data_IF_110750308798
#
_entry.id   IF_110750308798
#
_cell.length_a   1.000
_cell.length_b   1.000
_cell.length_c   1.000
_cell.angle_alpha   90.00
_cell.angle_beta   90.00
_cell.angle_gamma   90.00
#
_symmetry.space_group_name_H-M   'P 1'
#
loop_
_entity.id
_entity.type
_entity.pdbx_description
1 polymer ?
#
# COMPACT_ATOMS: atom_id res chain seq x y z
N UNK A 1 9.90 0.89 -11.23
CA UNK A 1 9.60 -0.19 -10.04
C UNK A 1 8.49 0.85 -8.69
N UNK A 2 7.72 0.24 -8.71
CA UNK A 2 6.44 1.11 -7.57
C UNK A 2 6.75 0.54 -6.43
N UNK A 3 7.23 0.85 -4.92
CA UNK A 3 7.28 1.01 -3.75
C UNK A 3 5.58 1.28 -3.25
N UNK A 4 5.18 -0.14 -3.11
CA UNK A 4 3.26 -0.24 -2.74
C UNK A 4 2.79 -0.06 -1.31
N UNK A 5 4.10 0.07 -0.53
CA UNK A 5 4.30 0.69 0.73
C UNK A 5 5.47 0.85 1.84
N UNK A 6 5.29 2.27 2.00
CA UNK A 6 7.05 2.75 2.61
C UNK A 6 6.37 3.85 3.51
N UNK A 7 6.96 3.97 5.01
CA UNK A 7 6.35 4.65 5.83
C UNK A 7 7.42 6.05 5.63
N UNK A 8 7.66 7.08 4.85
CA UNK A 8 8.62 8.27 4.63
C UNK A 8 8.20 8.99 5.20
N UNK A 9 7.06 9.04 5.81
CA UNK A 9 7.09 10.35 7.08
C UNK A 9 7.50 9.59 8.12
N UNK A 10 8.00 8.61 8.36
CA UNK A 10 9.15 8.56 9.56
C UNK A 10 9.83 9.24 9.59
N UNK A 11 10.51 10.06 11.04
CA UNK A 11 11.46 10.92 11.33
C UNK A 11 12.48 10.26 11.20
N UNK A 12 12.63 8.91 10.50
CA UNK A 12 14.33 8.51 10.26
C UNK A 12 14.48 9.44 8.75
N UNK A 13 13.46 9.72 8.27
CA UNK A 13 14.23 10.14 6.78
C UNK A 13 13.96 11.93 6.83
N UNK A 14 13.55 12.76 8.11
CA UNK A 14 13.72 14.04 7.88
C UNK A 14 14.33 14.61 7.39
N UNK A 15 15.73 14.13 7.72
CA UNK A 15 16.61 14.92 7.04
C UNK A 15 17.14 14.18 5.82
N UNK A 16 17.42 15.40 5.06
CA UNK A 16 17.78 15.00 3.59
C UNK A 16 16.57 14.19 2.60
N UNK A 17 15.67 14.46 3.18
CA UNK A 17 14.67 13.67 2.31
C UNK A 17 14.61 14.24 0.44
N UNK A 18 14.94 15.26 0.72
CA UNK A 18 15.48 15.78 -1.16
C UNK A 18 15.99 14.89 -1.73
N UNK A 19 17.34 14.78 -1.26
CA UNK A 19 18.62 13.84 -1.85
C UNK A 19 18.44 12.36 -1.92
N UNK A 20 17.48 12.01 -0.59
CA UNK A 20 17.08 10.62 -0.54
C UNK A 20 16.00 10.10 -1.53
N UNK A 21 14.95 11.35 -2.20
CA UNK A 21 13.99 10.65 -2.81
C UNK A 21 14.55 11.03 -4.43
N UNK A 22 15.85 11.72 -4.26
CA UNK A 22 16.50 11.78 -5.56
C UNK A 22 17.29 11.01 -5.81
N UNK A 23 17.62 9.95 -5.40
CA UNK A 23 18.53 8.83 -5.01
C UNK A 23 17.20 7.37 -5.61
N UNK A 24 16.25 7.47 -4.71
CA UNK A 24 15.39 6.44 -5.10
C UNK A 24 15.50 6.74 -6.69
N UNK A 25 14.46 8.00 -7.15
CA UNK A 25 14.05 7.89 -8.66
C UNK A 25 15.68 7.86 -9.52
N UNK A 26 16.56 7.83 -8.97
CA UNK A 26 17.98 7.71 -10.02
C UNK A 26 17.77 6.03 -10.27
N UNK A 27 17.68 5.56 -8.77
CA UNK A 27 17.60 3.53 -9.35
C UNK A 27 16.37 2.85 -9.29
N UNK A 28 15.65 4.07 -10.45
CA UNK A 28 14.12 3.73 -11.37
C UNK A 28 13.14 3.45 -10.20
N UNK A 29 12.90 3.96 -9.00
CA UNK A 29 11.40 3.59 -8.43
C UNK A 29 10.86 5.25 -9.01
N UNK A 30 9.59 4.59 -9.34
CA UNK A 30 8.67 5.60 -10.01
C UNK A 30 7.70 6.35 -9.11
N UNK A 31 7.75 5.37 -8.41
CA UNK A 31 6.72 6.14 -7.19
C UNK A 31 6.79 4.96 -5.69
N UNK A 32 6.10 6.44 -4.61
CA UNK A 32 5.93 5.44 -3.32
C UNK A 32 4.80 5.52 -3.02
N UNK A 33 3.99 4.88 -2.23
CA UNK A 33 2.68 5.19 -1.15
C UNK A 33 3.24 4.62 -0.14
N UNK A 34 2.71 6.37 0.50
CA UNK A 34 2.76 6.32 1.97
C UNK A 34 1.38 5.76 2.70
N UNK A 35 1.25 4.92 3.77
CA UNK A 35 0.31 4.47 4.59
C UNK A 35 0.68 5.35 5.55
N UNK A 36 -0.69 5.96 6.40
CA UNK A 36 -0.84 6.65 7.33
C UNK A 36 -1.50 5.28 8.49
N UNK A 37 -0.96 5.36 9.33
CA UNK A 37 -1.35 4.42 10.36
C UNK A 37 -2.25 4.73 11.50
N UNK A 38 -2.63 6.25 12.13
CA UNK A 38 -3.59 6.62 12.60
C UNK A 38 -4.26 7.84 12.44
N UNK A 39 -4.83 8.91 13.90
CA UNK A 39 -5.19 9.67 13.20
C UNK A 39 -4.22 10.97 13.53
N UNK A 40 -2.79 10.73 14.15
CA UNK A 40 -1.58 11.77 14.78
C UNK A 40 -0.67 11.73 13.27
N UNK A 41 -0.86 10.50 12.26
CA UNK A 41 0.20 10.17 10.90
C UNK A 41 -0.62 11.12 9.29
N UNK A 42 -1.85 11.48 10.05
CA UNK A 42 -2.72 11.90 9.02
C UNK A 42 -2.24 13.30 8.37
N UNK A 43 -2.01 14.20 9.33
CA UNK A 43 -1.31 15.24 8.59
C UNK A 43 0.57 15.19 8.08
N UNK A 44 1.31 14.52 8.76
CA UNK A 44 2.77 14.00 7.97
C UNK A 44 2.84 13.36 6.82
N UNK A 45 1.99 12.21 6.38
CA UNK A 45 1.45 11.90 5.33
C UNK A 45 1.16 12.96 4.38
N UNK A 46 0.01 13.14 4.54
CA UNK A 46 -0.39 14.55 3.86
C UNK A 46 0.04 15.50 3.13
N UNK A 47 0.97 16.04 3.80
CA UNK A 47 1.97 17.23 3.64
C UNK A 47 3.62 16.40 3.00
N UNK A 48 4.04 15.60 3.29
CA UNK A 48 5.28 14.88 2.87
C UNK A 48 4.39 14.67 0.95
N UNK A 49 3.28 13.82 1.00
CA UNK A 49 2.52 13.63 -0.46
C UNK A 49 2.67 14.84 -1.24
N UNK A 50 1.71 16.06 -0.57
CA UNK A 50 1.96 17.16 -1.21
C UNK A 50 2.52 18.38 -1.30
N UNK A 51 4.38 17.55 -0.90
CA UNK A 51 5.31 18.08 -1.30
C UNK A 51 6.32 17.48 -2.30
N UNK A 52 5.51 16.15 -2.87
CA UNK A 52 6.39 15.34 -3.93
C UNK A 52 5.27 14.77 -4.85
N UNK A 53 4.09 15.52 -5.32
CA UNK A 53 3.04 15.30 -6.22
C UNK A 53 3.54 14.18 -7.46
N UNK A 54 3.03 13.13 -7.56
CA UNK A 54 3.18 12.09 -8.92
C UNK A 54 4.57 11.34 -8.41
N UNK A 55 5.34 11.27 -7.33
CA UNK A 55 6.13 10.44 -6.70
C UNK A 55 5.08 10.08 -5.34
N UNK A 56 4.87 10.94 -4.37
CA UNK A 56 4.12 9.92 -3.22
C UNK A 56 2.88 9.86 -3.41
N UNK A 57 2.24 9.09 -2.43
CA UNK A 57 0.97 8.99 -3.03
C UNK A 57 0.24 8.55 -1.72
N UNK A 58 -0.58 8.81 -1.19
CA UNK A 58 -1.05 9.10 0.44
C UNK A 58 -1.74 7.73 0.01
N UNK A 59 -2.14 6.73 1.28
CA UNK A 59 -3.16 6.61 1.80
C UNK A 59 -3.38 6.71 3.29
N UNK A 60 -4.84 6.58 3.88
CA UNK A 60 -4.98 6.58 4.98
C UNK A 60 -5.76 5.25 5.62
N UNK A 61 -5.97 5.25 6.84
CA UNK A 61 -6.25 4.18 7.39
C UNK A 61 -5.80 4.24 9.20
N UNK A 62 -6.68 3.28 9.63
CA UNK A 62 -6.12 2.72 11.52
C UNK A 62 -5.22 1.62 11.14
N UNK A 63 -3.95 1.38 11.84
CA UNK A 63 -3.55 0.49 11.80
C UNK A 63 -3.78 -0.45 13.02
N UNK A 64 -3.88 -1.74 13.21
CA UNK A 64 -4.38 -2.54 13.87
C UNK A 64 -4.17 -2.68 15.56
N UNK A 65 -2.65 -2.19 15.11
CA UNK A 65 -1.53 -2.25 16.47
C UNK A 65 -2.05 -0.54 17.32
N UNK A 66 -2.56 0.52 16.76
CA UNK A 66 -3.25 1.42 17.03
C UNK A 66 -4.91 1.65 17.46
N UNK A 67 -5.49 0.26 17.35
CA UNK A 67 -6.68 0.37 18.03
C UNK A 67 -6.53 0.12 19.42
N UNK A 68 -7.01 1.26 20.08
CA UNK A 68 -7.05 1.19 21.37
C UNK A 68 -8.44 1.29 22.51
N UNK A 69 -8.46 1.87 23.17
CA UNK A 69 -10.13 2.64 24.01
C UNK A 69 -10.54 3.80 23.26
N UNK A 70 -10.03 4.62 22.46
CA UNK A 70 -10.01 5.46 21.72
C UNK A 70 -10.31 5.58 20.04
N UNK A 71 -10.47 4.34 19.34
CA UNK A 71 -10.51 3.95 18.11
C UNK A 71 -11.83 4.61 17.33
N UNK A 72 -12.54 4.15 17.78
CA UNK A 72 -13.58 4.65 17.44
C UNK A 72 -14.45 6.37 17.10
N UNK A 73 -13.15 6.69 18.14
CA UNK A 73 -12.72 8.07 17.97
C UNK A 73 -11.53 8.57 16.90
N UNK A 74 -10.90 7.54 16.36
CA UNK A 74 -9.63 7.58 15.97
C UNK A 74 -10.54 7.36 14.61
N UNK A 75 -11.20 6.59 14.50
CA UNK A 75 -12.25 6.52 13.06
C UNK A 75 -12.68 7.40 12.34
N UNK A 76 -13.43 8.30 13.21
CA UNK A 76 -14.32 9.45 12.71
C UNK A 76 -13.33 10.47 12.52
N UNK A 77 -12.28 10.78 13.36
CA UNK A 77 -11.05 11.34 12.57
C UNK A 77 -10.35 11.53 10.94
N UNK A 78 -10.27 10.47 11.07
CA UNK A 78 -9.76 9.33 9.92
C UNK A 78 -10.81 9.52 8.54
N UNK A 79 -11.55 9.18 9.04
CA UNK A 79 -13.14 8.93 7.93
C UNK A 79 -13.32 10.29 7.19
N UNK A 80 -13.42 11.89 8.20
CA UNK A 80 -13.07 13.21 7.88
C UNK A 80 -12.47 13.31 7.27
N UNK A 81 -10.84 12.85 7.55
CA UNK A 81 -9.69 13.61 6.89
C UNK A 81 -10.03 12.37 4.69
N UNK A 82 -10.12 11.32 4.97
CA UNK A 82 -10.63 10.48 3.98
C UNK A 82 -11.52 11.78 3.03
N UNK A 83 -12.82 11.71 3.75
CA UNK A 83 -13.91 12.59 2.62
C UNK A 83 -13.44 13.79 2.18
N UNK A 84 -12.62 14.43 3.06
CA UNK A 84 -11.66 15.85 2.66
C UNK A 84 -10.67 15.66 1.70
N UNK A 85 -10.36 14.86 1.55
CA UNK A 85 -8.97 14.51 0.71
C UNK A 85 -9.70 13.84 -0.43
N UNK A 86 -11.08 13.20 -0.84
CA UNK A 86 -11.73 12.97 -1.86
C UNK A 86 -12.40 13.80 -2.45
N UNK A 87 -13.11 14.75 -1.67
CA UNK A 87 -13.75 16.17 -1.62
C UNK A 87 -13.10 16.98 -2.85
N UNK A 88 -11.86 17.43 -2.29
CA UNK A 88 -10.92 18.49 -2.47
C UNK A 88 -10.12 18.00 -4.23
N UNK A 89 -10.34 16.83 -4.86
CA UNK A 89 -10.58 16.62 -6.31
C UNK A 89 -11.20 16.72 -7.33
N UNK A 90 -11.62 17.20 -8.09
CA UNK A 90 -12.62 16.94 -9.19
C UNK A 90 -12.60 15.54 -9.42
N UNK A 91 -13.63 14.98 -9.23
CA UNK A 91 -13.65 13.12 -9.82
C UNK A 91 -13.93 13.53 -11.07
N UNK A 92 -12.84 13.04 -12.06
CA UNK A 92 -13.58 12.76 -13.47
C UNK A 92 -13.11 11.28 -13.30
N UNK A 93 -14.32 10.61 -12.77
CA UNK A 93 -14.37 9.02 -13.41
C UNK A 93 -13.92 9.14 -14.87
N UNK A 94 -13.30 8.43 -15.41
CA UNK A 94 -13.51 8.24 -16.79
C UNK A 94 -14.08 6.69 -17.11
N UNK A 95 -15.56 7.34 -17.48
CA UNK A 95 -16.81 6.36 -18.09
C UNK A 95 -16.14 6.42 -19.11
N UNK A 96 -16.11 5.06 -19.77
CA UNK A 96 -16.02 4.57 -21.17
C UNK A 96 -17.29 5.49 -22.31
N UNK A 97 -17.92 6.28 -21.86
CA UNK A 97 -19.10 7.43 -22.28
C UNK A 97 -18.80 8.60 -22.42
N UNK A 98 -17.80 9.19 -22.44
CA UNK A 98 -17.61 10.98 -22.00
C UNK A 98 -16.54 11.38 -23.49
N UNK A 99 -17.09 11.24 -24.82
CA UNK A 99 -16.62 11.65 -25.75
C UNK A 99 -17.88 12.60 -26.28
N UNK A 100 -17.16 13.75 -25.76
CA UNK A 100 -18.04 15.30 -26.12
C UNK A 100 -18.19 16.44 -25.02
N UNK A 101 -16.98 16.63 -24.46
CA UNK A 101 -16.86 18.23 -23.78
C UNK A 101 -15.76 19.34 -24.13
N UNK A 102 -16.09 20.55 -24.39
CA UNK A 102 -15.32 21.33 -25.41
C UNK A 102 -13.81 21.54 -24.84
N UNK A 103 -13.51 22.42 -25.81
CA UNK A 103 -12.18 23.01 -25.20
C UNK A 103 -12.16 24.13 -24.79
N UNK A 104 -12.79 24.86 -23.96
CA UNK A 104 -12.96 25.43 -22.96
C UNK A 104 -12.41 25.22 -21.09
N UNK A 105 -12.31 24.31 -20.88
CA UNK A 105 -12.13 24.08 -19.29
C UNK A 105 -10.58 23.40 -19.45
N UNK A 106 -9.57 23.30 -19.76
CA UNK A 106 -8.50 23.02 -20.37
C UNK A 106 -7.00 23.85 -19.56
N UNK A 107 -7.57 25.06 -19.38
CA UNK A 107 -7.03 26.09 -18.67
C UNK A 107 -7.13 26.99 -16.98
N UNK A 108 -8.16 26.25 -16.64
CA UNK A 108 -8.54 26.03 -15.39
C UNK A 108 -7.86 25.40 -14.62
N UNK A 109 -7.43 24.21 -15.30
CA UNK A 109 -6.98 23.17 -14.13
C UNK A 109 -5.67 23.39 -13.76
N UNK A 110 -4.95 24.33 -14.04
CA UNK A 110 -3.55 24.39 -14.16
C UNK A 110 -2.95 25.43 -12.96
N UNK A 111 -3.79 26.27 -12.04
CA UNK A 111 -3.96 26.77 -10.72
C UNK A 111 -4.47 26.57 -9.84
N UNK A 112 -4.95 25.58 -9.36
CA UNK A 112 -5.25 24.92 -7.85
C UNK A 112 -4.13 24.07 -7.42
N UNK A 113 -4.90 24.13 -6.05
CA UNK A 113 -3.29 23.56 -5.52
C UNK A 113 -3.44 21.82 -5.71
N UNK A 114 -2.87 20.97 -6.21
CA UNK A 114 -2.70 19.58 -6.95
C UNK A 114 -2.49 18.95 -5.36
N UNK A 115 -2.99 19.13 -4.63
CA UNK A 115 -3.47 17.89 -3.24
C UNK A 115 -3.31 16.54 -3.35
N UNK A 116 -2.03 15.51 -3.33
CA UNK A 116 -2.50 14.37 -3.44
C UNK A 116 -3.46 13.43 -3.18
N UNK A 117 -3.76 13.12 -4.66
CA UNK A 117 -5.08 12.21 -4.19
C UNK A 117 -5.00 10.87 -3.60
N UNK A 118 -5.43 10.89 -2.47
CA UNK A 118 -5.78 9.85 -1.73
C UNK A 118 -5.81 8.08 -2.39
N UNK A 119 -5.28 7.23 -2.63
CA UNK A 119 -5.24 6.43 -3.71
C UNK A 119 -4.92 4.83 -2.86
N UNK A 120 -5.74 4.60 -1.73
CA UNK A 120 -5.89 3.62 -0.86
C UNK A 120 -6.54 3.64 0.33
N UNK A 121 -7.63 3.05 0.93
CA UNK A 121 -8.01 2.89 2.30
C UNK A 121 -6.15 2.20 2.77
N UNK A 122 -5.72 2.49 3.76
CA UNK A 122 -4.45 1.67 4.57
C UNK A 122 -3.81 2.94 5.16
N UNK A 123 -3.18 1.92 5.72
CA UNK A 123 -2.68 0.84 6.51
C UNK A 123 -3.74 0.81 7.23
N UNK A 124 -4.89 -1.06 7.14
CA UNK A 124 -5.51 -1.28 8.12
C UNK A 124 -5.28 -3.45 8.31
N UNK A 125 -6.22 -3.35 9.23
CA UNK A 125 -6.46 -4.98 9.37
C UNK A 125 -5.98 -5.46 10.42
N UNK A 126 -5.47 -6.31 11.11
CA UNK A 126 -5.71 -7.10 12.16
C UNK A 126 -4.09 -7.64 12.85
N UNK A 127 -4.09 -7.41 14.09
CA UNK A 127 -2.42 -7.85 14.78
C UNK A 127 -2.97 -8.35 15.84
N UNK A 128 -2.76 -9.70 15.67
CA UNK A 128 -2.91 -11.29 16.87
C UNK A 128 -1.20 -11.10 17.86
N UNK A 129 -0.09 -10.86 17.32
CA UNK A 129 1.19 -11.05 17.52
C UNK A 129 1.43 -10.74 19.04
N UNK A 130 1.34 -9.09 18.81
CA UNK A 130 2.06 -8.51 20.53
C UNK A 130 0.55 -8.20 21.57
N UNK A 131 -0.74 -8.16 21.29
CA UNK A 131 -1.70 -7.59 22.01
C UNK A 131 -2.82 -7.89 21.47
N UNK A 132 -3.95 -8.91 22.56
CA UNK A 132 -4.71 -9.29 21.75
C UNK A 132 -6.08 -8.71 22.56
N UNK A 133 -5.86 -7.72 23.37
CA UNK A 133 -7.26 -7.35 24.53
C UNK A 133 -7.95 -6.57 23.42
N UNK A 134 -7.29 -6.07 22.30
CA UNK A 134 -8.29 -5.08 21.54
C UNK A 134 -9.08 -5.99 20.05
N UNK A 135 -9.06 -7.23 20.05
CA UNK A 135 -8.95 -8.85 18.77
C UNK A 135 -10.27 -8.04 18.32
N UNK A 136 -11.60 -7.93 19.19
CA UNK A 136 -12.90 -7.45 18.97
C UNK A 136 -12.59 -6.44 17.89
N UNK A 137 -12.52 -5.46 18.35
CA UNK A 137 -12.33 -4.14 18.15
C UNK A 137 -11.51 -3.81 17.14
N UNK A 138 -10.35 -4.39 16.86
CA UNK A 138 -9.73 -4.62 15.61
C UNK A 138 -10.42 -4.75 14.16
N UNK A 139 -11.18 -6.01 14.48
CA UNK A 139 -12.24 -6.77 13.51
C UNK A 139 -12.94 -5.83 13.22
N UNK A 140 -13.66 -5.04 14.23
CA UNK A 140 -14.85 -4.18 13.81
C UNK A 140 -14.45 -2.92 13.09
N UNK A 141 -13.05 -2.27 13.70
CA UNK A 141 -12.20 -1.82 12.81
C UNK A 141 -11.83 -1.62 11.36
N UNK A 142 -11.66 -2.95 11.00
CA UNK A 142 -11.11 -2.97 9.88
C UNK A 142 -12.76 -3.20 8.85
N UNK A 143 -13.61 -3.88 9.30
CA UNK A 143 -14.98 -3.47 8.66
C UNK A 143 -15.70 -2.47 8.47
N UNK A 144 -15.38 -1.64 9.26
CA UNK A 144 -15.42 -0.05 9.31
C UNK A 144 -14.45 0.78 8.11
N UNK A 145 -13.58 0.02 7.89
CA UNK A 145 -12.42 0.95 6.67
C UNK A 145 -12.69 0.22 5.65
N UNK A 146 -12.95 -1.04 5.27
CA UNK A 146 -13.21 -1.86 4.13
C UNK A 146 -14.91 -1.28 4.01
N UNK A 147 -16.22 -1.05 4.98
CA UNK A 147 -17.05 -0.22 4.02
C UNK A 147 -16.61 1.17 3.39
N UNK A 148 -15.70 1.71 4.13
CA UNK A 148 -15.00 3.46 3.23
C UNK A 148 -14.29 2.90 2.00
N UNK A 149 -13.77 1.88 2.06
CA UNK A 149 -13.01 1.41 0.71
C UNK A 149 -14.25 1.02 -0.59
N UNK A 150 -15.18 0.24 -0.30
CA UNK A 150 -16.32 0.16 -0.95
C UNK A 150 -17.04 1.55 -1.44
N UNK A 151 -17.51 2.21 -0.62
CA UNK A 151 -18.25 3.23 -0.43
C UNK A 151 -17.36 3.87 -1.80
N UNK A 152 -15.90 4.42 -1.75
CA UNK A 152 -14.91 5.61 -2.31
C UNK A 152 -14.75 4.45 -3.88
N UNK A 153 -14.90 3.25 -3.96
CA UNK A 153 -14.06 2.59 -4.84
C UNK A 153 -13.05 2.56 -4.90
N UNK A 154 -12.22 2.26 -3.39
CA UNK A 154 -10.83 2.26 -3.54
C UNK A 154 -10.14 1.46 -2.95
N UNK A 155 -9.16 1.05 -3.30
CA UNK A 155 -8.50 -0.45 -2.93
C UNK A 155 -7.93 -0.47 -1.91
N UNK A 156 -7.32 -1.48 -0.40
CA UNK A 156 -7.20 -1.10 0.48
C UNK A 156 -5.59 -2.00 0.58
N UNK A 157 -5.04 -1.45 1.26
CA UNK A 157 -3.72 -2.23 2.24
C UNK A 157 -3.90 -2.84 3.39
N UNK A 158 -3.93 -4.15 3.28
CA UNK A 158 -4.29 -4.84 4.51
C UNK A 158 -2.91 -5.44 4.99
N UNK A 159 -2.66 -5.21 6.49
CA UNK A 159 -2.26 -5.92 7.61
C UNK A 159 -2.77 -6.54 7.85
N UNK A 160 -1.95 -8.09 7.77
CA UNK A 160 -2.24 -9.40 8.73
C UNK A 160 -0.88 -9.92 9.11
N UNK A 161 -1.13 -10.06 10.64
CA UNK A 161 0.33 -11.14 11.75
C UNK A 161 -0.70 -11.27 12.61
N UNK A 162 -0.55 -12.89 12.67
CA UNK A 162 -1.12 -14.05 13.29
C UNK A 162 -2.67 -14.12 13.25
N UNK A 163 -3.20 -13.57 12.51
CA UNK A 163 -4.39 -13.43 12.34
C UNK A 163 -5.10 -13.50 10.82
N UNK A 164 -4.50 -14.30 10.11
CA UNK A 164 -5.34 -14.99 8.79
C UNK A 164 -6.31 -15.18 8.66
N UNK A 165 -6.70 -15.95 9.41
CA UNK A 165 -8.03 -16.95 9.14
C UNK A 165 -8.98 -15.80 9.60
N UNK A 166 -9.32 -14.95 10.50
CA UNK A 166 -9.93 -13.73 10.69
C UNK A 166 -9.85 -13.04 9.56
N UNK A 167 -8.76 -12.22 9.14
CA UNK A 167 -8.55 -11.73 8.07
C UNK A 167 -9.14 -12.01 7.05
N UNK A 168 -8.72 -13.31 6.50
CA UNK A 168 -9.66 -13.65 5.32
C UNK A 168 -11.43 -13.85 5.15
N UNK A 169 -11.67 -14.34 6.89
CA UNK A 169 -13.13 -14.62 6.78
C UNK A 169 -13.12 -12.65 6.39
N UNK A 170 -13.34 -11.94 7.26
CA UNK A 170 -13.67 -10.79 7.08
C UNK A 170 -13.40 -9.72 5.25
N UNK A 171 -12.55 -10.20 4.71
CA UNK A 171 -12.16 -9.80 3.28
C UNK A 171 -13.18 -10.63 2.69
N UNK A 172 -13.69 -12.00 2.81
CA UNK A 172 -14.43 -12.32 2.28
C UNK A 172 -16.58 -11.72 2.43
N UNK A 173 -16.14 -10.46 3.30
CA UNK A 173 -17.94 -10.02 3.59
C UNK A 173 -17.86 -8.77 2.40
N UNK A 174 -16.53 -7.89 1.98
CA UNK A 174 -16.54 -7.42 1.17
C UNK A 174 -16.07 -7.96 -0.62
N UNK A 175 -16.89 -8.45 -1.11
CA UNK A 175 -16.34 -9.16 -2.74
C UNK A 175 -16.32 -8.40 -4.02
N UNK A 176 -16.34 -6.79 -3.20
CA UNK A 176 -16.04 -6.08 -4.71
C UNK A 176 -14.90 -5.25 -4.38
N UNK A 177 -14.27 -5.17 -2.83
CA UNK A 177 -13.53 -4.62 -2.72
C UNK A 177 -12.19 -5.47 -2.84
N UNK A 178 -10.63 -4.59 -3.75
CA UNK A 178 -10.02 -5.02 -3.80
C UNK A 178 -8.14 -4.61 -3.27
N UNK A 179 -7.34 -5.09 -3.23
CA UNK A 179 -6.30 -4.55 -2.53
C UNK A 179 -5.10 -5.00 -2.36
N UNK A 180 -4.13 -4.70 -1.89
CA UNK A 180 -3.06 -6.21 -1.73
C UNK A 180 -2.96 -6.60 0.21
N UNK A 181 -2.56 -7.81 0.20
CA UNK A 181 -1.90 -7.93 1.80
C UNK A 181 -0.39 -7.53 1.51
N UNK A 182 -0.29 -6.74 2.75
CA UNK A 182 1.33 -6.39 2.36
C UNK A 182 1.81 -6.67 3.47
N UNK A 183 3.12 -6.92 3.27
CA UNK A 183 4.35 -7.66 3.99
C UNK A 183 4.12 -8.72 3.96
N UNK A 184 3.30 -9.63 2.99
CA UNK A 184 2.85 -11.08 2.94
C UNK A 184 3.95 -12.03 3.30
N UNK A 185 4.05 -12.86 4.23
CA UNK A 185 5.03 -14.13 5.05
C UNK A 185 3.87 -15.22 5.44
N UNK A 186 2.43 -15.49 5.26
CA UNK A 186 1.67 -15.96 5.22
C UNK A 186 2.12 -17.86 4.46
N UNK A 187 1.46 -18.83 4.92
CA UNK A 187 1.64 -19.99 3.88
C UNK A 187 0.88 -20.14 1.94
N UNK A 188 1.43 -21.02 1.64
CA UNK A 188 1.18 -21.08 0.27
C UNK A 188 -0.64 -21.11 0.36
N UNK A 189 -1.26 -22.07 1.04
CA UNK A 189 -2.74 -21.63 1.34
C UNK A 189 -3.36 -20.77 1.11
N UNK A 190 -2.67 -19.70 2.42
CA UNK A 190 -3.34 -18.24 2.05
C UNK A 190 -3.10 -17.95 1.20
N UNK A 191 -1.75 -17.58 0.85
CA UNK A 191 -1.43 -17.15 -0.88
C UNK A 191 -2.56 -17.72 -1.95
N UNK A 192 -2.93 -18.58 -1.96
CA UNK A 192 -3.85 -18.74 -2.89
C UNK A 192 -5.05 -18.59 -3.05
N UNK A 193 -5.69 -18.76 -1.15
CA UNK A 193 -6.96 -17.85 -1.04
C UNK A 193 -7.35 -16.53 -1.34
N UNK A 194 -6.01 -15.27 -0.73
CA UNK A 194 -6.11 -13.85 -1.27
C UNK A 194 -6.38 -13.76 -2.63
N UNK A 195 -5.27 -14.45 -3.42
CA UNK A 195 -5.01 -14.43 -5.12
C UNK A 195 -6.24 -14.77 -5.52
N UNK A 196 -7.30 -15.90 -5.01
CA UNK A 196 -8.20 -15.98 -5.47
C UNK A 196 -9.60 -15.32 -5.10
N UNK A 197 -9.47 -14.07 -4.40
CA UNK A 197 -10.47 -13.40 -3.97
C UNK A 197 -10.18 -11.85 -4.69
N UNK A 198 -9.27 -12.28 -5.31
CA UNK A 198 -8.44 -10.96 -6.56
C UNK A 198 -7.34 -10.18 -5.89
N UNK A 199 -7.18 -10.15 -4.95
CA UNK A 199 -6.10 -9.26 -3.86
C UNK A 199 -5.22 -9.35 -4.15
N UNK A 200 -3.94 -9.18 -3.93
CA UNK A 200 -2.10 -8.78 -4.68
C UNK A 200 -1.49 -9.46 -3.19
N UNK A 201 -0.55 -9.92 -2.87
CA UNK A 201 0.68 -10.10 -2.12
C UNK A 201 1.47 -9.05 -2.26
N UNK A 202 2.06 -8.10 -1.59
CA UNK A 202 3.01 -7.30 -1.15
C UNK A 202 4.04 -7.60 -1.12
N UNK A 203 5.26 -8.44 -1.43
CA UNK A 203 6.37 -8.51 -1.41
C UNK A 203 7.76 -7.47 -1.30
N UNK A 204 8.43 -7.86 0.09
CA UNK A 204 9.29 -7.03 0.70
C UNK A 204 10.37 -7.68 1.30
N UNK A 205 11.27 -7.06 1.68
CA UNK A 205 12.62 -7.62 1.87
C UNK A 205 12.79 -8.94 2.81
N UNK A 206 11.77 -9.43 3.25
CA UNK A 206 11.44 -10.74 4.16
C UNK A 206 12.01 -12.17 3.11
N UNK A 207 11.76 -11.77 2.22
CA UNK A 207 11.88 -13.31 0.71
C UNK A 207 13.47 -13.16 0.70
N UNK A 208 14.09 -12.31 1.13
CA UNK A 208 15.29 -12.68 0.83
C UNK A 208 16.42 -13.29 2.39
N UNK A 209 15.46 -13.30 3.45
CA UNK A 209 15.81 -14.03 4.84
C UNK A 209 16.62 -15.54 4.53
N UNK A 210 17.45 -15.91 5.40
CA UNK A 210 18.36 -17.24 4.84
C UNK A 210 17.07 -18.09 5.84
N UNK A 211 16.09 -17.88 6.64
CA UNK A 211 15.32 -18.84 7.17
C UNK A 211 13.65 -18.70 6.76
N UNK A 212 13.42 -17.61 5.93
CA UNK A 212 12.12 -17.58 5.42
C UNK A 212 11.76 -18.15 4.10
N UNK A 213 10.76 -19.32 4.05
CA UNK A 213 10.22 -19.85 3.42
C UNK A 213 9.20 -19.10 2.44
N UNK A 214 8.92 -18.12 2.30
CA UNK A 214 7.85 -17.28 1.38
C UNK A 214 8.33 -17.63 -0.23
N UNK A 215 9.71 -17.82 -0.43
CA UNK A 215 10.12 -18.12 -1.58
C UNK A 215 9.03 -19.56 -2.23
N UNK A 216 9.56 -20.54 -1.35
CA UNK A 216 8.97 -21.59 -1.29
C UNK A 216 7.23 -21.50 -1.71
N UNK A 217 6.92 -20.79 -0.95
CA UNK A 217 5.41 -20.49 -0.80
C UNK A 217 4.88 -19.94 -1.81
N UNK A 218 5.58 -19.11 -2.53
CA UNK A 218 5.42 -18.27 -3.69
C UNK A 218 5.08 -19.49 -5.46
N UNK A 219 5.62 -20.79 -5.02
CA UNK A 219 5.65 -21.37 -6.22
C UNK A 219 4.16 -21.85 -6.63
N UNK A 220 3.80 -21.60 -8.02
CA UNK A 220 2.81 -21.48 -8.54
C UNK A 220 1.58 -20.08 -8.26
N UNK A 221 2.00 -19.18 -7.42
CA UNK A 221 1.12 -18.03 -7.33
C UNK A 221 1.70 -17.44 -8.50
N UNK A 222 0.12 -16.72 -9.47
CA UNK A 222 0.38 -15.89 -10.32
C UNK A 222 1.64 -14.60 -10.10
N UNK A 223 2.60 -14.58 -11.09
CA UNK A 223 3.64 -13.45 -11.21
C UNK A 223 2.37 -12.23 -11.18
N UNK A 224 1.30 -12.07 -11.77
CA UNK A 224 0.46 -10.99 -12.14
C UNK A 224 -0.68 -10.53 -10.73
N UNK A 225 -0.28 -11.32 -9.52
CA UNK A 225 -0.56 -10.83 -8.04
C UNK A 225 0.12 -10.53 -7.06
N UNK A 226 1.49 -10.29 -7.76
CA UNK A 226 2.36 -9.75 -7.11
C UNK A 226 2.49 -8.26 -7.05
N UNK A 227 3.07 -7.84 -5.91
CA UNK A 227 3.62 -6.10 -6.11
C UNK A 227 4.71 -6.40 -5.44
N UNK A 228 5.61 -5.16 -5.55
CA UNK A 228 7.08 -4.84 -4.78
C UNK A 228 6.42 -3.76 -3.44
N UNK A 229 7.27 -3.92 -2.27
CA UNK A 229 7.32 -3.00 -1.11
C UNK A 229 8.44 -3.54 -0.22
N UNK A 230 8.35 -2.31 0.43
CA UNK A 230 10.24 -2.36 1.25
C UNK A 230 9.30 -2.41 2.75
N UNK A 231 8.34 -2.02 2.81
CA UNK A 231 7.90 -1.46 4.46
C UNK A 231 9.23 -0.84 5.18
N UNK A 232 9.95 0.54 4.17
CA UNK A 232 10.87 1.10 4.21
C UNK A 232 10.40 1.90 5.83
N UNK A 233 10.96 2.51 7.01
CA UNK A 233 12.51 1.92 7.05
C UNK A 233 12.53 0.43 7.72
N UNK A 234 11.68 -0.33 8.12
CA UNK A 234 11.51 -1.26 8.47
C UNK A 234 12.36 -2.74 7.56
N UNK A 235 12.52 -3.91 8.00
CA UNK A 235 12.35 -5.21 7.17
C UNK A 235 13.47 -4.98 5.72
N UNK A 236 14.58 -4.22 5.96
CA UNK A 236 15.93 -4.33 4.98
C UNK A 236 16.14 -5.82 4.66
N UNK A 237 15.84 -5.71 3.41
CA UNK A 237 17.02 -7.24 2.62
C UNK A 237 18.10 -7.32 3.07
N UNK A 238 18.54 -8.76 2.56
CA UNK A 238 19.57 -9.14 2.31
C UNK A 238 20.47 -8.55 1.41
N UNK A 239 21.75 -7.69 1.44
CA UNK A 239 22.86 -7.44 2.22
C UNK A 239 22.66 -6.61 3.56
N UNK A 240 21.55 -5.98 3.40
CA UNK A 240 21.58 -4.75 4.10
C UNK A 240 20.75 -4.79 5.57
N UNK A 241 20.81 -6.30 6.17
CA UNK A 241 19.81 -6.34 7.29
C UNK A 241 20.38 -5.43 8.39
N UNK A 242 19.57 -4.92 9.47
CA UNK A 242 20.01 -3.55 10.30
C UNK A 242 20.04 -2.58 9.67
N UNK A 243 19.96 -2.32 8.84
CA UNK A 243 20.18 -0.54 8.33
C UNK A 243 18.32 -0.25 8.42
N UNK A 244 18.65 1.07 7.93
CA UNK A 244 17.16 1.57 7.77
C UNK A 244 17.04 1.11 6.16
N UNK A 245 15.78 0.88 5.68
CA UNK A 245 15.08 0.48 4.48
C UNK A 245 15.18 1.47 3.32
N UNK A 246 15.24 1.42 2.33
CA UNK A 246 15.02 2.06 1.17
C UNK A 246 14.72 1.12 -0.11
N UNK A 247 13.41 2.46 -0.96
CA UNK A 247 12.71 1.75 -1.92
C UNK A 247 13.60 1.30 -3.01
N UNK A 248 14.44 1.82 -3.52
CA UNK A 248 15.64 1.18 -4.64
C UNK A 248 16.09 -0.35 -4.11
N UNK A 249 16.09 -0.59 -2.61
CA UNK A 249 16.24 -1.99 -2.35
C UNK A 249 15.32 -2.85 -2.93
N UNK A 250 14.32 -2.81 -3.59
CA UNK A 250 13.55 -3.96 -4.06
C UNK A 250 14.04 -4.62 -5.42
N UNK A 251 15.13 -3.56 -5.93
CA UNK A 251 15.55 -4.91 -6.49
C UNK A 251 16.58 -6.00 -6.06
N UNK A 252 16.91 -6.25 -5.16
CA UNK A 252 17.16 -7.63 -4.36
C UNK A 252 15.99 -8.56 -4.32
N UNK A 253 14.94 -8.02 -4.10
CA UNK A 253 13.43 -8.69 -3.83
C UNK A 253 13.11 -9.47 -5.17
N UNK A 254 13.09 -8.09 -6.51
CA UNK A 254 13.06 -9.12 -8.02
C UNK A 254 14.19 -9.99 -7.98
N UNK A 255 15.19 -9.88 -7.75
CA UNK A 255 16.46 -10.55 -8.10
C UNK A 255 15.94 -11.92 -7.40
N UNK A 256 15.70 -12.35 -6.10
CA UNK A 256 14.75 -13.02 -5.60
C UNK A 256 13.68 -13.82 -6.28
N UNK A 257 12.48 -12.97 -6.65
CA UNK A 257 11.64 -13.47 -7.19
C UNK A 257 11.49 -14.24 -8.46
N UNK A 258 13.07 -14.05 -9.72
CA UNK A 258 13.60 -14.15 -10.51
C UNK A 258 14.14 -15.34 -10.29
N UNK A 259 14.28 -15.61 -9.20
CA UNK A 259 14.94 -17.05 -8.74
C UNK A 259 13.80 -18.19 -8.53
N UNK A 260 12.54 -17.73 -8.58
CA UNK A 260 11.17 -18.26 -8.17
C UNK A 260 10.12 -18.57 -9.23
N UNK A 261 10.56 -17.80 -10.24
CA UNK A 261 9.91 -18.00 -11.08
C UNK A 261 10.37 -17.89 -12.83
N UNK A 262 11.85 -17.90 -12.35
CA UNK A 262 12.88 -18.61 -13.38
C UNK A 262 12.81 -17.79 -14.57
N UNK A 263 12.50 -16.14 -14.28
CA UNK A 263 12.93 -15.28 -15.03
C UNK A 263 13.75 -14.08 -15.02
N UNK A 264 13.76 -13.27 -15.66
CA UNK A 264 14.68 -11.80 -15.22
C UNK A 264 14.10 -11.05 -14.41
N UNK A 265 15.12 -10.57 -13.66
CA UNK A 265 14.80 -9.46 -12.70
C UNK A 265 13.85 -8.07 -13.32
N UNK A 266 14.24 -8.11 -14.22
CA UNK A 266 13.43 -6.63 -15.41
C UNK A 266 11.87 -7.08 -15.67
N UNK A 267 12.33 -8.41 -16.23
CA UNK A 267 10.15 -8.70 -16.30
C UNK A 267 9.60 -9.15 -15.01
N UNK A 268 10.33 -9.35 -13.54
CA UNK A 268 9.47 -8.87 -12.32
C UNK A 268 9.35 -7.56 -12.17
N UNK A 269 10.23 -6.49 -12.10
CA UNK A 269 9.91 -4.95 -12.73
C UNK A 269 9.21 -4.85 -13.02
N UNK A 270 8.91 -5.18 -14.51
CA UNK A 270 7.88 -4.90 -15.09
C UNK A 270 6.35 -5.24 -15.13
N UNK A 271 6.16 -6.48 -14.46
CA UNK A 271 5.20 -7.28 -14.63
C UNK A 271 4.65 -6.65 -12.96
N UNK A 272 5.12 -6.32 -11.94
CA UNK A 272 5.05 -5.84 -10.69
C UNK A 272 4.41 -4.79 -10.70
N UNK A 273 5.76 -3.47 -11.37
CA UNK A 273 4.94 -2.31 -11.60
C UNK A 273 3.61 -2.15 -12.42
N UNK A 274 3.09 -2.95 -13.41
CA UNK A 274 2.06 -3.15 -13.95
C UNK A 274 0.97 -3.41 -12.98
N UNK A 275 1.32 -4.35 -12.55
CA UNK A 275 -0.18 -4.97 -11.11
C UNK A 275 -0.07 -3.34 -10.38
N UNK A 276 0.95 -3.13 -10.03
CA UNK A 276 0.83 -1.85 -9.17
C UNK A 276 -0.32 -0.65 -9.70
N UNK A 277 -0.24 -0.16 -10.50
CA UNK A 277 -0.76 0.70 -11.60
C UNK A 277 -2.26 0.24 -12.04
N UNK A 278 -2.24 -1.05 -11.97
CA UNK A 278 -3.62 -1.50 -11.92
C UNK A 278 -4.24 -1.20 -10.79
N UNK A 279 -3.90 -2.14 -10.14
CA UNK A 279 -4.03 -1.87 -8.57
C UNK A 279 -4.65 -0.89 -8.53
N UNK A 280 -3.93 0.28 -8.38
CA UNK A 280 -4.31 1.65 -7.82
C UNK A 280 -4.38 2.71 -8.62
N UNK A 281 -4.87 2.27 -9.41
CA UNK A 281 -5.33 3.35 -10.79
C UNK A 281 -3.91 4.62 -10.91
N UNK A 282 -2.67 4.20 -10.91
CA UNK A 282 -1.88 4.98 -11.00
C UNK A 282 -1.52 5.45 -12.72
N UNK A 283 -1.33 6.88 -13.05
CA UNK A 283 -1.24 7.37 -14.55
C UNK A 283 -0.17 8.23 -14.19
N UNK A 284 1.07 7.60 -14.34
CA UNK A 284 2.53 8.46 -14.20
C UNK A 284 2.79 8.72 -15.31
#
# INVERSE_FOLDING_TARGET
MIDTHCHIDDPQYADGLDAFLAEQRQDGVECILVPGVDKTSIKDVLEVCDRYPNYLFPALGLHPENVKDDWQEQLQVLKAAVDKSLSSTPYTLHSPQAHNLGKADSLREATAPRHSRLIAIGEIGLDYHWDTTFKEQQQEALREQMRWAEQYHLPVMIHSRDAAEDTLKILREFPNVKGVMHCFSGSHEVAEQVVKMGYYLGIGGVITFKNCKLAEHLVGIPLERLVLETDAPYMAPVPHRGKRNESRWMSYVAERLAQVYNCSPEHINEVTTANAKELFVINL
#
